data_IF_534694736831
#
_entry.id   IF_534694736831
#
_cell.length_a   1.000
_cell.length_b   1.000
_cell.length_c   1.000
_cell.angle_alpha   90.00
_cell.angle_beta   90.00
_cell.angle_gamma   90.00
#
_symmetry.space_group_name_H-M   'P 1'
#
loop_
_entity.id
_entity.type
_entity.pdbx_description
1 polymer ?
#
# COMPACT_ATOMS: atom_id res chain seq x y z
N UNK A 1 14.30 -38.31 -98.58
CA UNK A 1 14.88 -39.57 -97.74
C UNK A 1 14.57 -39.44 -96.46
N UNK A 2 13.29 -40.23 -95.79
CA UNK A 2 13.35 -41.65 -95.89
C UNK A 2 12.39 -41.68 -95.06
N UNK A 3 11.76 -42.61 -95.55
CA UNK A 3 10.38 -43.32 -94.85
C UNK A 3 11.10 -44.23 -93.97
N UNK A 4 10.55 -44.53 -92.61
CA UNK A 4 9.69 -45.11 -91.77
C UNK A 4 8.82 -44.91 -90.59
N UNK A 5 7.64 -45.76 -91.37
CA UNK A 5 6.86 -47.32 -90.62
C UNK A 5 6.70 -46.97 -89.48
N UNK A 6 5.25 -47.81 -89.58
CA UNK A 6 4.22 -48.08 -88.90
C UNK A 6 4.34 -48.61 -88.21
N UNK A 7 3.84 -49.62 -87.12
CA UNK A 7 3.15 -50.40 -86.66
C UNK A 7 4.33 -51.45 -85.40
N UNK A 8 3.70 -50.79 -84.44
CA UNK A 8 4.33 -51.68 -82.90
C UNK A 8 2.83 -52.00 -82.39
N UNK A 9 1.99 -53.17 -82.59
CA UNK A 9 1.34 -54.29 -82.21
C UNK A 9 0.55 -53.45 -80.60
N UNK A 10 -0.93 -53.39 -80.51
CA UNK A 10 -1.46 -54.58 -80.96
C UNK A 10 -1.61 -56.14 -79.63
N UNK A 11 -1.43 -55.73 -77.98
CA UNK A 11 -1.08 -56.84 -77.56
C UNK A 11 -1.15 -55.75 -76.02
N UNK A 12 -2.33 -55.80 -75.43
CA UNK A 12 -2.23 -55.64 -74.01
C UNK A 12 -4.17 -55.39 -73.72
N UNK A 13 -4.87 -56.45 -73.91
CA UNK A 13 -5.93 -56.50 -73.28
C UNK A 13 -5.79 -56.26 -71.61
N UNK A 14 -6.08 -55.23 -71.59
CA UNK A 14 -6.15 -54.67 -69.78
C UNK A 14 -7.51 -54.35 -69.80
N UNK A 15 -8.43 -55.45 -68.93
CA UNK A 15 -9.75 -54.78 -68.66
C UNK A 15 -9.80 -53.98 -67.76
N UNK A 16 -10.45 -52.85 -68.46
CA UNK A 16 -10.63 -51.53 -67.52
C UNK A 16 -11.52 -51.64 -66.43
N UNK A 17 -11.13 -52.11 -65.25
CA UNK A 17 -11.71 -52.12 -64.31
C UNK A 17 -11.61 -50.39 -64.16
N UNK A 18 -12.44 -49.50 -64.56
CA UNK A 18 -13.01 -48.89 -63.72
C UNK A 18 -13.56 -48.74 -62.47
N UNK A 19 -13.27 -49.28 -61.36
CA UNK A 19 -13.36 -48.94 -59.76
C UNK A 19 -14.12 -47.42 -60.22
N UNK A 20 -15.21 -46.97 -60.08
CA UNK A 20 -15.85 -45.90 -59.85
C UNK A 20 -16.00 -45.17 -58.41
N UNK A 21 -14.71 -45.25 -57.83
CA UNK A 21 -14.76 -44.22 -56.53
C UNK A 21 -15.56 -43.71 -56.25
N UNK A 22 -16.90 -43.92 -55.80
CA UNK A 22 -17.90 -42.82 -55.97
C UNK A 22 -17.47 -42.06 -54.60
N UNK A 23 -17.07 -41.18 -54.44
CA UNK A 23 -16.74 -39.92 -53.72
C UNK A 23 -18.24 -39.81 -53.22
N UNK A 24 -18.95 -40.07 -52.15
CA UNK A 24 -20.10 -39.54 -51.47
C UNK A 24 -19.88 -38.37 -51.12
N UNK A 25 -20.00 -37.45 -52.15
CA UNK A 25 -20.58 -35.65 -51.66
C UNK A 25 -21.24 -35.68 -50.96
N UNK A 26 -21.04 -35.85 -49.22
CA UNK A 26 -22.16 -35.74 -48.57
C UNK A 26 -21.99 -34.06 -48.67
N UNK A 27 -23.47 -33.19 -49.05
CA UNK A 27 -23.85 -32.40 -48.79
C UNK A 27 -24.19 -32.07 -47.20
N UNK A 28 -23.45 -30.94 -47.09
CA UNK A 28 -23.59 -30.26 -45.40
C UNK A 28 -25.39 -29.91 -45.44
N UNK A 29 -25.27 -29.80 -44.22
CA UNK A 29 -27.24 -29.49 -44.44
C UNK A 29 -26.96 -28.49 -43.70
N UNK A 30 -27.98 -27.36 -44.53
CA UNK A 30 -28.44 -25.92 -43.41
C UNK A 30 -28.58 -25.92 -42.05
N UNK A 31 -29.48 -27.02 -41.37
CA UNK A 31 -29.76 -27.00 -40.05
C UNK A 31 -28.60 -27.45 -39.53
N UNK A 32 -27.76 -28.42 -39.71
CA UNK A 32 -26.84 -28.85 -39.35
C UNK A 32 -25.67 -27.86 -39.30
N UNK A 33 -25.65 -26.80 -39.71
CA UNK A 33 -24.77 -25.53 -39.86
C UNK A 33 -25.26 -24.53 -38.67
N UNK A 34 -26.69 -24.65 -38.41
CA UNK A 34 -27.45 -24.15 -37.77
C UNK A 34 -27.27 -24.04 -36.34
N UNK A 35 -27.28 -25.50 -36.16
CA UNK A 35 -27.44 -26.07 -35.13
C UNK A 35 -25.71 -25.61 -33.52
N UNK A 36 -25.06 -25.77 -34.75
CA UNK A 36 -23.59 -25.79 -34.99
C UNK A 36 -22.99 -24.30 -34.18
N UNK A 37 -23.80 -23.54 -34.64
CA UNK A 37 -23.39 -21.39 -34.68
C UNK A 37 -24.03 -21.40 -33.48
N UNK A 38 -25.36 -21.97 -33.13
CA UNK A 38 -26.14 -22.21 -31.98
C UNK A 38 -25.52 -22.36 -30.76
N UNK A 39 -25.03 -23.62 -30.96
CA UNK A 39 -23.79 -23.97 -29.67
C UNK A 39 -23.18 -23.00 -29.80
N UNK A 40 -22.29 -22.81 -30.42
CA UNK A 40 -20.97 -21.67 -30.34
C UNK A 40 -20.85 -20.92 -29.47
N UNK A 41 -22.40 -20.09 -29.77
CA UNK A 41 -22.94 -19.01 -29.52
C UNK A 41 -23.30 -18.82 -28.15
N UNK A 42 -23.46 -20.10 -27.51
CA UNK A 42 -23.89 -19.91 -25.98
C UNK A 42 -22.92 -20.46 -25.41
N UNK A 43 -21.96 -21.33 -25.77
CA UNK A 43 -20.44 -21.48 -25.23
C UNK A 43 -20.22 -20.11 -24.87
N UNK A 44 -19.74 -19.31 -26.10
CA UNK A 44 -19.56 -18.25 -25.92
C UNK A 44 -19.77 -17.26 -24.98
N UNK A 45 -20.95 -17.04 -25.23
CA UNK A 45 -21.71 -16.06 -24.09
C UNK A 45 -21.32 -16.40 -22.87
N UNK A 46 -21.05 -17.46 -22.02
CA UNK A 46 -20.52 -17.81 -21.22
C UNK A 46 -19.54 -17.96 -20.53
N UNK A 47 -18.32 -18.26 -21.85
CA UNK A 47 -16.57 -18.21 -21.49
C UNK A 47 -16.53 -17.07 -21.14
N UNK A 48 -16.67 -15.52 -22.07
CA UNK A 48 -16.16 -14.63 -21.86
C UNK A 48 -16.16 -13.94 -20.82
N UNK A 49 -17.42 -13.81 -20.17
CA UNK A 49 -17.29 -13.26 -18.72
C UNK A 49 -16.36 -13.66 -18.01
N UNK A 50 -16.53 -15.00 -17.80
CA UNK A 50 -14.50 -15.83 -17.02
C UNK A 50 -13.83 -15.26 -17.60
N UNK A 51 -13.64 -15.22 -18.59
CA UNK A 51 -12.20 -15.23 -19.00
C UNK A 51 -11.91 -13.84 -18.63
N UNK A 52 -12.58 -12.97 -18.58
CA UNK A 52 -12.56 -10.97 -17.87
C UNK A 52 -11.96 -11.13 -16.95
N UNK A 53 -12.87 -11.88 -16.07
CA UNK A 53 -12.64 -11.83 -14.65
C UNK A 53 -10.97 -12.36 -14.58
N UNK A 54 -11.02 -13.66 -14.67
CA UNK A 54 -9.76 -14.45 -14.60
C UNK A 54 -8.57 -13.59 -15.10
N UNK A 55 -8.62 -12.70 -16.07
CA UNK A 55 -7.67 -12.34 -16.53
C UNK A 55 -7.45 -10.64 -15.65
N UNK A 56 -8.66 -10.23 -14.57
CA UNK A 56 -8.55 -9.37 -13.95
C UNK A 56 -7.95 -9.71 -12.61
N UNK A 57 -7.97 -10.58 -11.89
CA UNK A 57 -7.24 -11.70 -10.73
C UNK A 57 -5.47 -11.57 -10.84
N UNK A 58 -5.68 -11.92 -11.90
CA UNK A 58 -3.88 -12.52 -12.82
C UNK A 58 -3.49 -11.06 -12.38
N UNK A 59 -3.70 -9.90 -13.43
CA UNK A 59 -3.70 -8.74 -12.73
C UNK A 59 -3.70 -8.12 -11.05
N UNK A 60 -4.43 -8.11 -10.89
CA UNK A 60 -4.43 -7.59 -9.36
C UNK A 60 -3.24 -8.47 -8.68
N UNK A 61 -3.05 -9.63 -8.81
CA UNK A 61 -2.12 -10.36 -8.13
C UNK A 61 -0.91 -10.24 -8.79
N UNK A 62 -0.40 -10.03 -9.97
CA UNK A 62 0.71 -10.02 -10.20
C UNK A 62 1.13 -8.03 -9.54
N UNK A 63 0.00 -7.30 -9.59
CA UNK A 63 1.08 -5.83 -9.14
C UNK A 63 1.11 -5.90 -7.67
N UNK A 64 0.07 -6.79 -7.15
CA UNK A 64 0.30 -6.73 -5.93
C UNK A 64 1.91 -7.15 -5.30
N UNK A 65 2.31 -8.39 -6.02
CA UNK A 65 3.59 -8.80 -5.88
C UNK A 65 4.82 -8.33 -6.36
N UNK A 66 4.34 -7.15 -7.25
CA UNK A 66 4.97 -5.96 -7.99
C UNK A 66 5.38 -5.17 -6.44
N UNK A 67 3.94 -4.82 -6.28
CA UNK A 67 4.43 -3.75 -5.01
C UNK A 67 4.94 -4.14 -4.08
N UNK A 68 4.79 -5.46 -3.44
CA UNK A 68 5.37 -5.74 -2.59
C UNK A 68 7.48 -6.01 -2.43
N UNK A 69 7.42 -5.96 -3.76
CA UNK A 69 9.07 -5.98 -4.47
C UNK A 69 9.87 -4.42 -4.12
N UNK A 70 8.71 -3.70 -4.38
CA UNK A 70 8.80 -2.24 -4.40
C UNK A 70 8.92 -1.91 -2.68
N UNK A 71 8.05 -2.28 -2.24
CA UNK A 71 8.10 -2.08 -0.78
C UNK A 71 9.27 -2.30 0.10
N UNK A 72 9.29 -3.90 -0.32
CA UNK A 72 11.33 -4.37 0.50
C UNK A 72 12.34 -3.42 0.45
N UNK A 73 12.50 -2.81 -1.28
CA UNK A 73 13.16 -1.81 -1.75
C UNK A 73 13.70 -0.68 -0.76
N UNK A 74 12.21 -0.12 -0.71
CA UNK A 74 12.22 1.11 0.07
C UNK A 74 12.09 0.94 1.90
N UNK A 75 12.13 -0.09 2.33
CA UNK A 75 12.43 -0.56 3.86
C UNK A 75 13.86 -0.29 3.37
N UNK A 76 14.64 -1.62 3.04
CA UNK A 76 15.79 -1.60 2.80
C UNK A 76 16.42 0.03 2.33
N UNK A 77 16.45 1.34 1.83
CA UNK A 77 16.62 2.21 1.68
C UNK A 77 16.17 3.00 2.97
N UNK A 78 14.87 3.21 3.49
CA UNK A 78 15.25 3.70 4.77
C UNK A 78 15.93 2.84 5.91
N UNK A 79 15.86 1.77 5.99
CA UNK A 79 17.04 1.08 7.15
C UNK A 79 18.36 1.33 7.19
N UNK A 80 19.40 1.37 5.52
CA UNK A 80 20.56 1.51 5.30
C UNK A 80 20.77 2.68 5.32
N UNK A 81 20.16 3.95 4.56
CA UNK A 81 20.52 5.44 4.66
C UNK A 81 20.29 6.30 5.75
N UNK A 82 20.69 7.19 5.91
CA UNK A 82 20.65 8.04 6.67
C UNK A 82 19.40 9.00 6.40
N UNK A 83 19.14 9.36 5.35
CA UNK A 83 17.75 9.97 4.92
C UNK A 83 16.60 9.40 4.32
N UNK A 84 15.80 9.68 4.81
CA UNK A 84 14.30 9.38 4.85
C UNK A 84 14.12 9.29 3.12
N UNK A 85 13.30 7.94 2.39
CA UNK A 85 13.03 8.42 1.34
C UNK A 85 12.06 9.74 1.06
N UNK A 86 12.25 10.74 -0.14
CA UNK A 86 11.15 11.96 0.03
C UNK A 86 11.47 11.94 -1.75
N UNK A 87 10.78 10.58 -2.34
CA UNK A 87 10.39 11.24 -3.99
C UNK A 87 9.22 10.70 -4.11
N UNK A 88 8.81 10.74 -5.65
CA UNK A 88 7.10 9.73 -6.03
C UNK A 88 7.68 8.89 -7.03
N UNK A 89 8.88 9.03 -7.33
CA UNK A 89 9.17 8.14 -8.60
C UNK A 89 10.16 6.95 -7.99
N UNK A 90 9.61 5.99 -7.95
CA UNK A 90 10.57 5.06 -7.58
C UNK A 90 11.97 4.61 -8.23
N UNK A 91 12.33 5.29 -9.73
CA UNK A 91 13.25 4.50 -10.01
C UNK A 91 14.44 5.11 -9.50
N UNK A 92 14.57 6.20 -8.51
CA UNK A 92 15.49 6.23 -7.55
C UNK A 92 16.14 5.33 -6.85
N UNK A 93 15.53 4.46 -6.83
CA UNK A 93 15.84 3.35 -5.73
C UNK A 93 16.19 2.09 -6.77
N UNK A 94 16.74 2.50 -8.20
CA UNK A 94 17.38 2.05 -9.62
C UNK A 94 18.94 1.56 -9.27
N UNK A 95 19.31 0.25 -9.40
CA UNK A 95 20.94 0.31 -9.16
C UNK A 95 21.01 -0.02 -7.80
N UNK A 96 20.65 0.54 -6.97
CA UNK A 96 21.27 0.78 -4.98
C UNK A 96 20.41 -0.53 -4.53
N UNK A 97 18.97 -0.57 -4.55
CA UNK A 97 18.11 -1.36 -3.89
C UNK A 97 17.05 -2.06 -4.96
N UNK A 98 17.09 -1.71 -6.31
CA UNK A 98 16.64 -2.59 -7.20
C UNK A 98 17.07 -2.53 -8.73
N UNK A 99 17.11 -4.08 -8.95
CA UNK A 99 17.49 -4.27 -10.32
C UNK A 99 17.08 -3.64 -12.26
N UNK A 100 15.65 -3.68 -11.28
CA UNK A 100 14.65 -3.57 -12.41
C UNK A 100 13.14 -2.90 -12.13
N UNK A 101 12.79 -2.11 -12.89
CA UNK A 101 11.95 -1.44 -11.95
C UNK A 101 10.18 -2.54 -13.13
N UNK A 102 9.97 -3.10 -12.42
CA UNK A 102 8.37 -3.75 -13.15
C UNK A 102 7.48 -2.80 -13.55
N UNK A 103 6.50 -2.62 -14.52
CA UNK A 103 5.91 -1.92 -14.69
C UNK A 103 4.46 -2.59 -14.35
N UNK A 104 3.27 -1.96 -14.09
CA UNK A 104 2.22 -2.80 -13.78
C UNK A 104 1.56 -2.93 -15.01
N UNK A 105 0.04 -3.89 -14.27
CA UNK A 105 -0.41 -4.15 -15.09
C UNK A 105 -0.88 -4.13 -16.40
N UNK A 106 -0.95 -2.33 -16.18
CA UNK A 106 -2.04 -1.72 -16.98
C UNK A 106 -0.93 -0.75 -18.03
N UNK A 107 0.37 -0.84 -17.72
CA UNK A 107 1.42 -0.50 -18.35
C UNK A 107 1.65 0.88 -17.82
N UNK A 108 1.60 1.28 -16.54
CA UNK A 108 2.06 2.34 -16.29
C UNK A 108 3.29 2.10 -14.64
N UNK A 109 4.07 3.01 -14.45
CA UNK A 109 4.87 2.97 -13.82
C UNK A 109 4.19 3.43 -11.85
N UNK A 110 4.88 2.39 -11.20
CA UNK A 110 4.39 2.77 -9.59
C UNK A 110 5.01 4.22 -9.08
N UNK A 111 4.01 4.12 -8.35
CA UNK A 111 3.91 5.84 -7.94
C UNK A 111 4.31 5.18 -5.99
N UNK A 112 5.11 6.44 -5.66
CA UNK A 112 5.47 6.20 -4.04
C UNK A 112 4.69 7.71 -3.27
N UNK A 113 3.80 7.33 -2.30
CA UNK A 113 3.57 8.29 -1.32
C UNK A 113 4.66 8.21 -0.52
N UNK A 114 5.71 8.75 -0.40
CA UNK A 114 6.77 9.29 0.93
C UNK A 114 6.16 9.56 2.37
N UNK A 115 4.62 10.93 1.88
CA UNK A 115 4.27 11.58 2.70
C UNK A 115 3.26 10.50 4.06
N UNK A 116 2.79 10.00 3.10
CA UNK A 116 1.83 8.84 3.60
C UNK A 116 2.56 7.33 3.68
N UNK A 117 3.76 7.45 3.35
CA UNK A 117 4.50 5.80 3.68
C UNK A 117 4.10 4.95 2.71
N UNK A 118 3.39 4.79 1.62
CA UNK A 118 2.46 4.01 0.85
C UNK A 118 3.35 4.03 -0.87
N UNK A 119 3.60 3.13 -1.31
CA UNK A 119 3.57 2.78 -2.75
C UNK A 119 2.00 2.22 -3.26
N UNK A 120 1.81 2.92 -4.32
CA UNK A 120 0.57 2.43 -5.38
C UNK A 120 0.39 2.16 -6.73
N UNK A 121 -0.38 1.64 -7.10
CA UNK A 121 -0.65 1.26 -8.77
C UNK A 121 -1.83 2.02 -8.89
N UNK A 122 -1.63 2.92 -9.91
CA UNK A 122 -3.72 3.55 -10.31
C UNK A 122 -4.47 2.56 -10.82
N UNK A 123 -4.16 1.42 -10.98
CA UNK A 123 -5.04 0.71 -11.52
C UNK A 123 -5.46 0.63 -12.87
N UNK A 124 -6.74 0.44 -13.70
CA UNK A 124 -7.31 0.44 -15.32
C UNK A 124 -7.62 1.59 -15.71
N UNK A 125 -7.96 3.00 -14.55
CA UNK A 125 -8.57 3.88 -14.87
C UNK A 125 -7.42 5.11 -14.51
N UNK A 126 -6.81 4.90 -13.77
CA UNK A 126 -5.06 5.57 -13.77
C UNK A 126 -5.72 6.63 -13.13
N UNK A 127 -6.99 6.50 -12.12
CA UNK A 127 -7.31 7.85 -11.31
C UNK A 127 -6.75 7.45 -10.04
N UNK A 128 -6.50 8.73 -8.95
CA UNK A 128 -6.24 8.78 -7.38
C UNK A 128 -7.24 7.90 -6.30
N UNK A 129 -8.17 7.57 -6.94
CA UNK A 129 -9.17 7.34 -5.65
C UNK A 129 -9.73 6.20 -5.88
N UNK A 130 -10.28 5.13 -7.41
CA UNK A 130 -11.25 4.28 -6.91
C UNK A 130 -10.65 2.83 -7.38
N UNK A 131 -9.92 2.37 -7.88
CA UNK A 131 -9.77 1.55 -8.22
C UNK A 131 -7.96 1.15 -8.05
N UNK A 132 -7.16 1.86 -6.84
CA UNK A 132 -6.12 2.16 -6.69
C UNK A 132 -5.20 0.44 -5.84
N UNK A 133 -4.28 0.30 -5.88
CA UNK A 133 -3.73 -0.98 -5.27
C UNK A 133 -2.71 -0.15 -4.33
N UNK A 134 -2.80 0.03 -3.36
CA UNK A 134 -1.94 0.44 -2.18
C UNK A 134 -1.17 -0.38 -1.40
N UNK A 135 -0.20 -0.03 -1.03
CA UNK A 135 0.66 -1.18 -0.06
C UNK A 135 1.38 -0.02 0.69
N UNK A 136 0.80 -0.42 1.94
CA UNK A 136 2.39 0.52 3.09
C UNK A 136 3.53 -0.41 3.18
N UNK A 137 4.19 0.59 3.27
CA UNK A 137 6.09 0.21 3.82
C UNK A 137 6.15 0.69 4.56
N UNK A 138 5.89 1.86 5.20
CA UNK A 138 6.06 2.15 6.58
C UNK A 138 5.51 1.50 7.50
N UNK A 139 5.50 1.16 9.14
CA UNK A 139 4.60 0.93 9.70
C UNK A 139 3.64 2.31 10.59
N UNK A 140 2.54 1.47 10.85
CA UNK A 140 1.12 2.38 11.18
C UNK A 140 1.60 3.50 12.48
N UNK A 141 0.96 4.58 12.93
CA UNK A 141 1.18 5.55 13.50
C UNK A 141 1.42 5.56 14.78
N UNK A 142 2.57 5.29 15.42
CA UNK A 142 2.71 4.55 16.37
C UNK A 142 3.09 5.60 17.57
N UNK A 143 3.50 6.03 18.69
CA UNK A 143 4.02 6.36 19.78
C UNK A 143 5.26 5.36 19.96
N UNK A 144 6.27 6.28 19.73
CA UNK A 144 8.01 5.50 19.82
C UNK A 144 8.61 6.15 21.32
N UNK A 145 8.43 6.90 21.44
CA UNK A 145 9.58 7.61 22.21
C UNK A 145 8.71 8.89 22.85
N UNK A 146 9.01 9.09 24.20
CA UNK A 146 8.97 9.94 24.90
C UNK A 146 10.02 10.61 25.23
N UNK A 147 10.69 11.79 25.21
CA UNK A 147 11.74 12.50 26.55
C UNK A 147 11.43 13.81 26.59
N UNK A 148 11.64 14.22 27.99
CA UNK A 148 11.86 15.20 28.63
C UNK A 148 13.14 16.01 28.54
N UNK A 149 12.91 17.08 28.17
CA UNK A 149 14.36 18.09 27.23
C UNK A 149 14.41 18.94 28.15
N UNK A 150 15.53 19.16 29.00
CA UNK A 150 15.81 20.21 29.85
C UNK A 150 16.53 21.52 29.21
N UNK A 151 15.65 22.88 28.78
CA UNK A 151 16.51 23.19 28.31
C UNK A 151 17.14 24.86 28.78
N UNK A 152 16.93 24.55 30.26
CA UNK A 152 17.41 25.30 31.02
C UNK A 152 18.44 24.55 32.14
N UNK A 153 18.89 23.64 31.91
CA UNK A 153 19.88 22.80 32.16
C UNK A 153 19.89 22.58 33.63
N UNK A 154 18.88 22.85 34.30
CA UNK A 154 18.42 22.99 35.92
C UNK A 154 18.13 21.82 36.88
N UNK A 155 18.07 20.59 35.72
CA UNK A 155 17.55 19.09 36.13
C UNK A 155 16.41 19.20 37.06
N UNK A 156 15.25 20.01 36.62
CA UNK A 156 13.92 20.02 37.22
C UNK A 156 13.21 20.14 36.55
N UNK A 157 11.81 19.50 36.13
CA UNK A 157 10.77 19.72 35.35
C UNK A 157 10.30 21.24 35.82
N UNK A 158 10.47 21.97 34.74
CA UNK A 158 10.40 23.13 34.65
C UNK A 158 9.38 23.38 33.66
N UNK A 159 9.01 24.92 33.92
CA UNK A 159 7.46 25.93 32.36
C UNK A 159 8.60 25.72 31.45
N UNK A 160 9.97 26.25 31.65
CA UNK A 160 11.07 26.35 30.43
C UNK A 160 11.44 25.19 29.49
N UNK A 161 11.02 23.68 29.84
CA UNK A 161 11.11 22.87 29.28
C UNK A 161 9.52 22.08 28.46
N UNK A 162 10.16 21.25 27.32
CA UNK A 162 8.97 20.42 26.63
C UNK A 162 9.61 19.05 27.28
N UNK A 163 8.07 18.02 26.54
CA UNK A 163 8.38 16.71 26.22
C UNK A 163 8.48 16.73 25.06
N UNK A 164 8.92 16.35 24.23
CA UNK A 164 9.02 15.75 23.41
C UNK A 164 8.48 14.48 22.92
N UNK A 165 7.81 13.70 22.12
CA UNK A 165 7.58 13.00 22.07
C UNK A 165 7.67 12.88 19.91
N UNK A 166 8.38 11.34 20.07
CA UNK A 166 8.19 10.91 18.49
C UNK A 166 7.70 9.86 18.02
N UNK A 167 6.99 10.29 17.03
CA UNK A 167 6.08 8.80 16.45
C UNK A 167 7.04 8.18 15.37
N UNK A 168 6.49 7.15 14.64
CA UNK A 168 6.76 6.18 13.62
C UNK A 168 6.79 6.95 12.16
N UNK A 169 5.89 7.73 11.96
CA UNK A 169 5.46 8.29 10.75
C UNK A 169 4.99 9.89 11.00
N UNK A 170 5.10 10.71 10.01
CA UNK A 170 4.80 12.05 9.93
C UNK A 170 3.66 12.11 10.31
N UNK A 171 3.37 13.26 11.10
CA UNK A 171 1.98 13.68 11.62
C UNK A 171 1.08 14.70 10.77
N UNK A 172 0.03 14.49 10.25
CA UNK A 172 -0.68 15.19 9.79
C UNK A 172 -1.28 16.22 10.57
N UNK A 173 -1.84 17.63 10.36
CA UNK A 173 -2.08 18.98 10.42
C UNK A 173 -3.44 18.38 11.11
N UNK A 174 -3.38 18.23 12.49
CA UNK A 174 -4.95 18.38 13.01
C UNK A 174 -5.75 19.52 13.08
N UNK A 175 -6.91 20.33 13.01
CA UNK A 175 -7.56 20.92 13.52
C UNK A 175 -8.32 20.86 14.96
N UNK A 176 -7.79 21.62 15.83
CA UNK A 176 -7.83 21.54 17.30
C UNK A 176 -6.76 20.98 17.87
N UNK A 177 -6.40 21.58 19.36
CA UNK A 177 -5.65 21.41 20.41
C UNK A 177 -5.57 20.26 20.78
N UNK A 178 -4.49 19.46 21.26
CA UNK A 178 -4.62 18.53 21.61
C UNK A 178 -4.78 18.33 23.00
N UNK A 179 -5.49 17.30 23.46
CA UNK A 179 -6.13 17.05 24.99
C UNK A 179 -5.75 16.18 25.77
N UNK A 180 -5.35 16.39 26.97
CA UNK A 180 -4.90 15.24 27.59
C UNK A 180 -5.61 14.70 28.81
N UNK A 181 -5.21 13.69 29.46
CA UNK A 181 -6.40 13.04 30.42
C UNK A 181 -5.53 11.90 31.30
N UNK A 182 -5.87 11.15 32.42
CA UNK A 182 -5.49 10.37 32.95
C UNK A 182 -6.25 8.54 32.91
N UNK A 183 -7.12 8.93 31.71
CA UNK A 183 -8.03 7.79 31.40
C UNK A 183 -7.75 7.53 29.63
N UNK A 184 -7.16 6.58 29.34
CA UNK A 184 -7.30 5.97 28.07
C UNK A 184 -8.39 6.26 27.49
N UNK A 185 -9.33 6.62 27.86
CA UNK A 185 -11.18 6.49 27.50
C UNK A 185 -11.63 7.94 27.20
N UNK A 186 -10.44 9.04 27.38
CA UNK A 186 -10.79 10.46 27.58
C UNK A 186 -10.11 11.04 26.93
N UNK A 187 -10.16 11.89 26.02
CA UNK A 187 -8.53 13.29 25.56
C UNK A 187 -8.15 12.25 24.43
N UNK A 188 -7.20 12.61 23.82
CA UNK A 188 -5.92 12.39 23.24
C UNK A 188 -4.95 11.53 23.27
N UNK A 189 -4.43 12.04 24.40
CA UNK A 189 -3.18 11.85 25.20
C UNK A 189 -3.65 11.57 26.73
N UNK A 190 -3.14 10.47 26.95
CA UNK A 190 -3.34 10.09 28.49
C UNK A 190 -1.87 9.77 28.90
N UNK A 191 -1.89 10.46 30.56
CA UNK A 191 -0.59 10.23 31.08
C UNK A 191 -1.33 9.08 32.38
N UNK A 192 -0.31 8.03 32.95
CA UNK A 192 -0.44 7.73 34.46
C UNK A 192 -0.87 8.55 35.09
N UNK A 193 -1.52 7.97 36.38
CA UNK A 193 -1.82 8.64 37.35
C UNK A 193 -1.26 9.16 38.22
N UNK A 194 0.03 9.00 38.39
CA UNK A 194 0.79 9.94 39.12
C UNK A 194 1.16 11.47 38.18
N UNK A 195 0.92 11.43 37.07
CA UNK A 195 0.39 13.20 36.49
C UNK A 195 -0.78 13.46 36.74
N UNK A 196 -0.42 14.35 37.91
CA UNK A 196 -1.77 15.05 38.66
C UNK A 196 -1.99 16.12 37.67
N UNK A 197 -3.35 15.49 36.95
CA UNK A 197 -4.27 16.78 36.51
C UNK A 197 -3.36 17.36 35.24
N UNK A 198 -2.93 16.57 33.99
CA UNK A 198 -1.92 16.88 33.01
C UNK A 198 -2.57 18.23 32.47
N UNK A 199 -3.81 18.41 32.36
CA UNK A 199 -4.42 19.64 31.68
C UNK A 199 -4.19 21.01 32.27
N UNK A 200 -3.45 20.56 33.26
CA UNK A 200 -2.66 21.66 34.10
C UNK A 200 -1.27 21.85 33.91
N UNK A 201 -0.61 20.60 33.64
CA UNK A 201 0.44 20.68 33.65
C UNK A 201 1.35 20.69 32.13
N UNK A 202 -0.15 20.62 31.16
CA UNK A 202 1.13 20.87 29.99
C UNK A 202 -0.26 21.68 29.33
N UNK A 203 0.43 23.35 28.45
CA UNK A 203 -0.30 23.83 27.65
C UNK A 203 -1.18 23.11 26.76
N UNK A 204 -2.29 23.54 26.27
CA UNK A 204 -3.06 22.71 24.74
C UNK A 204 -1.74 22.87 23.44
N UNK A 205 -1.65 21.98 23.27
CA UNK A 205 -1.03 21.83 22.08
C UNK A 205 -1.57 21.88 20.22
N UNK A 206 -1.36 22.17 19.47
CA UNK A 206 -1.19 21.80 17.99
C UNK A 206 -0.28 21.24 17.67
N UNK A 207 -0.94 20.15 16.26
CA UNK A 207 -0.17 19.66 15.69
C UNK A 207 0.96 21.00 14.87
N UNK A 208 2.02 20.78 14.55
CA UNK A 208 2.55 22.14 13.67
C UNK A 208 2.07 21.72 12.16
N UNK A 209 2.00 22.59 11.67
CA UNK A 209 1.88 22.62 10.15
C UNK A 209 2.40 22.17 9.10
N UNK A 210 4.09 22.13 9.44
CA UNK A 210 5.33 21.39 8.61
C UNK A 210 4.93 19.75 8.83
N UNK A 211 6.00 19.02 7.91
CA UNK A 211 5.97 17.83 8.18
C UNK A 211 7.58 17.18 9.05
N UNK A 212 6.60 16.85 10.43
CA UNK A 212 7.11 16.15 11.67
C UNK A 212 6.94 15.12 12.16
N UNK A 213 7.62 14.26 12.65
CA UNK A 213 7.31 13.26 13.22
C UNK A 213 7.77 13.29 14.89
N UNK A 214 7.84 14.21 15.26
CA UNK A 214 8.10 15.15 16.66
C UNK A 214 6.70 15.86 16.76
N UNK A 215 6.59 15.58 18.10
CA UNK A 215 5.19 16.78 18.67
C UNK A 215 6.06 17.25 20.30
N UNK A 216 6.36 18.51 20.25
CA UNK A 216 6.46 18.84 21.12
C UNK A 216 5.10 19.29 22.24
N UNK A 217 5.30 19.03 23.74
CA UNK A 217 4.41 19.39 24.46
C UNK A 217 5.20 20.36 25.85
N UNK A 218 4.52 21.61 25.60
CA UNK A 218 5.36 22.88 26.33
C UNK A 218 4.03 22.64 27.87
N UNK A 219 5.32 22.91 28.85
CA UNK A 219 4.43 22.83 30.04
C UNK A 219 4.51 24.22 30.52
N UNK A 220 3.48 24.12 31.61
CA UNK A 220 2.49 25.38 32.07
C UNK A 220 3.62 26.12 32.91
N UNK A 221 3.64 27.34 32.74
CA UNK A 221 4.49 28.58 33.44
C UNK A 221 4.41 28.47 35.10
N UNK A 222 3.28 27.43 35.68
CA UNK A 222 2.68 28.13 37.32
C UNK A 222 3.49 27.09 38.26
N UNK A 223 4.57 25.93 37.23
CA UNK A 223 4.54 24.55 37.75
C UNK A 223 5.68 24.21 38.38
N UNK A 224 6.43 24.64 39.71
CA UNK A 224 7.20 24.65 40.37
C UNK A 224 7.73 23.47 40.95
N UNK A 225 6.99 22.55 40.60
CA UNK A 225 7.10 20.92 40.87
C UNK A 225 6.00 20.23 40.37
N UNK A 226 6.33 20.24 39.00
CA UNK A 226 5.45 18.96 38.38
C UNK A 226 5.67 17.31 39.10
N UNK A 227 4.24 17.05 39.41
CA UNK A 227 4.65 15.50 39.91
C UNK A 227 4.90 14.55 38.41
N UNK A 228 5.86 15.05 37.95
CA UNK A 228 6.12 13.45 36.85
C UNK A 228 7.81 13.27 36.98
N UNK A 229 7.40 11.41 37.11
CA UNK A 229 8.74 10.57 37.64
C UNK A 229 9.21 10.49 36.62
N UNK A 230 10.61 10.78 36.11
CA UNK A 230 11.00 10.58 35.00
C UNK A 230 11.65 8.78 35.44
N UNK A 231 11.58 8.25 33.94
CA UNK A 231 11.72 6.51 34.14
C UNK A 231 10.89 5.88 34.46
N UNK A 232 9.20 6.51 35.34
CA UNK A 232 8.53 5.54 35.74
C UNK A 232 7.27 6.30 35.22
N UNK A 233 6.91 7.57 34.73
CA UNK A 233 5.71 8.03 34.47
C UNK A 233 5.42 7.49 32.83
N UNK A 234 4.20 7.08 32.44
CA UNK A 234 4.17 7.03 31.47
C UNK A 234 2.88 7.68 30.31
N UNK A 235 3.12 7.65 28.87
CA UNK A 235 2.27 8.51 28.52
C UNK A 235 1.33 7.36 27.40
N UNK A 236 0.50 7.63 26.67
CA UNK A 236 -0.10 6.67 25.88
C UNK A 236 -0.78 7.43 24.69
N UNK A 237 -1.41 6.91 23.88
CA UNK A 237 -2.68 7.45 22.45
C UNK A 237 -3.72 7.04 23.34
N UNK A 238 -4.92 8.20 23.46
CA UNK A 238 -6.43 7.71 24.12
C UNK A 238 -7.06 7.22 23.18
N UNK A 239 -8.16 6.10 23.71
CA UNK A 239 -8.88 5.31 22.23
C UNK A 239 -9.94 6.36 21.85
N UNK A 240 -9.90 7.65 22.44
CA UNK A 240 -11.26 8.69 22.63
C UNK A 240 -10.04 9.64 21.33
N UNK A 241 -9.11 9.54 20.50
CA UNK A 241 -8.42 10.41 19.68
C UNK A 241 -8.78 10.50 18.40
N UNK A 242 -8.89 12.18 18.50
CA UNK A 242 -9.60 12.53 17.20
C UNK A 242 -8.16 13.67 16.50
N UNK A 243 -7.57 14.07 16.91
CA UNK A 243 -6.58 14.86 16.47
C UNK A 243 -5.39 13.99 16.01
N UNK A 244 -4.70 13.02 16.87
CA UNK A 244 -3.38 12.57 16.31
C UNK A 244 -4.09 11.58 15.48
N UNK A 245 -3.43 11.64 13.61
CA UNK A 245 -3.50 11.19 12.59
C UNK A 245 -2.24 10.83 11.82
N UNK A 246 -2.54 10.33 10.73
CA UNK A 246 -1.19 10.36 9.86
C UNK A 246 -1.76 10.79 8.09
N UNK A 247 -0.93 11.40 7.37
CA UNK A 247 -1.04 11.59 5.98
C UNK A 247 -2.36 11.00 5.21
N UNK A 248 -1.99 9.41 5.83
CA UNK A 248 -3.34 8.71 4.95
C UNK A 248 -4.46 8.81 5.44
N UNK A 249 -4.57 9.89 6.75
CA UNK A 249 -6.18 9.45 7.63
C UNK A 249 -6.67 8.84 8.65
N UNK A 250 -5.23 7.99 8.89
CA UNK A 250 -5.45 6.70 10.13
C UNK A 250 -5.17 7.30 11.16
N UNK A 251 -5.65 7.04 12.51
CA UNK A 251 -5.59 7.49 13.84
C UNK A 251 -4.07 6.90 14.02
N UNK A 252 -3.81 7.46 15.17
CA UNK A 252 -2.41 6.63 15.90
C UNK A 252 -3.10 5.19 16.87
N UNK A 253 -2.14 4.50 16.43
CA UNK A 253 -2.15 2.94 17.21
C UNK A 253 -2.89 3.27 18.53
N UNK A 254 -3.69 2.55 19.11
CA UNK A 254 -4.14 2.84 20.16
C UNK A 254 -5.56 3.25 20.75
N UNK A 255 -6.17 4.32 19.35
CA UNK A 255 -7.19 4.69 19.04
C UNK A 255 -8.17 3.88 18.37
N UNK A 256 -9.75 3.54 19.24
CA UNK A 256 -10.65 2.75 18.32
C UNK A 256 -10.57 2.20 17.19
N UNK A 257 -10.49 0.89 17.04
CA UNK A 257 -10.28 0.98 15.35
C UNK A 257 -9.20 1.05 14.92
N UNK A 258 -8.14 1.03 15.42
CA UNK A 258 -6.82 1.12 15.16
C UNK A 258 -6.09 0.40 15.93
N UNK A 259 -4.84 -0.38 15.52
CA UNK A 259 -4.13 -1.45 16.11
C UNK A 259 -3.89 -0.76 17.87
N UNK A 260 -3.76 -2.06 18.65
CA UNK A 260 -3.74 -1.45 20.09
C UNK A 260 -2.15 -0.94 20.08
N UNK A 261 -2.29 0.26 20.45
CA UNK A 261 -0.21 1.12 20.93
C UNK A 261 -0.34 0.10 22.82
N UNK A 262 1.09 0.46 23.25
CA UNK A 262 1.45 0.56 24.73
C UNK A 262 1.95 1.67 24.67
N UNK A 263 1.57 1.57 26.33
CA UNK A 263 1.82 2.77 26.77
C UNK A 263 3.86 3.18 26.84
N UNK A 264 4.22 4.39 26.20
CA UNK A 264 5.79 4.75 26.92
C UNK A 264 6.14 5.13 27.94
N UNK A 265 7.15 4.78 28.26
CA UNK A 265 7.87 5.08 29.32
C UNK A 265 8.28 6.88 29.26
N UNK A 266 8.30 7.94 29.93
CA UNK A 266 9.06 8.94 29.82
C UNK A 266 10.16 8.94 30.60
N UNK A 267 11.57 9.53 29.44
CA UNK A 267 12.63 9.46 30.37
C UNK A 267 13.21 10.93 29.93
N UNK A 268 14.28 11.09 30.95
CA UNK A 268 15.26 11.81 30.78
C UNK A 268 16.01 12.15 29.55
N UNK A 269 15.98 13.03 28.38
CA UNK A 269 16.71 13.00 27.22
C UNK A 269 18.04 12.92 27.64
#
# INVERSE_FOLDING_TARGET
MGKWRAKINSLLGFGRCDIILRMNKQAFSLIELLIVVTIIAILVGVALPYYQDYVKETRLTKAKHELDIIKQALIKHDTFEERAYVASDPRVLLGKYLQDLPRDPWGRDYEVDWLKGQVRSLGPDHSIDRDNITVDYKPPLTLQKATWVDTDNNRQVSGSDFLRLEFSRFLATGTGNITFSNASTSGDLWFSEDVISPTAVFTPTVVPATYTTELLLEFATSAVAIPMNLGSSTIGISQTNDVLKDFSGRFANGTTGEYPAVEVIIKAN
#
